data_IF_082459433398
#
_entry.id   IF_082459433398
#
_cell.length_a   1.000
_cell.length_b   1.000
_cell.length_c   1.000
_cell.angle_alpha   90.00
_cell.angle_beta   90.00
_cell.angle_gamma   90.00
#
_symmetry.space_group_name_H-M   'P 1'
#
loop_
_entity.id
_entity.type
_entity.pdbx_description
1 polymer ?
#
# COMPACT_ATOMS: atom_id res chain seq x y z
N UNK A 1 18.40 5.59 8.13
CA UNK A 1 17.73 4.39 7.32
C UNK A 1 16.52 5.49 6.62
N UNK A 2 16.45 5.04 5.36
CA UNK A 2 15.75 5.41 4.51
C UNK A 2 13.97 5.14 4.51
N UNK A 3 12.81 5.91 4.12
CA UNK A 3 12.30 5.97 3.89
C UNK A 3 11.17 5.14 2.44
N UNK A 4 10.41 4.58 2.73
CA UNK A 4 9.58 3.82 1.43
C UNK A 4 8.44 4.13 1.94
N UNK A 5 7.56 4.01 0.92
CA UNK A 5 5.98 4.44 0.35
C UNK A 5 6.15 3.32 0.47
N UNK A 6 4.96 2.57 0.76
CA UNK A 6 4.26 1.06 0.02
C UNK A 6 2.80 1.95 -0.02
N UNK A 7 2.68 1.20 -1.43
CA UNK A 7 1.61 1.12 -1.88
C UNK A 7 0.80 -0.04 -2.43
N UNK A 8 -0.86 -0.36 -1.67
CA UNK A 8 -1.14 -1.58 -1.76
C UNK A 8 -2.13 -1.44 -2.79
N UNK A 9 -2.47 -2.50 -3.64
CA UNK A 9 -3.05 -2.64 -5.08
C UNK A 9 -3.82 -3.78 -5.12
N UNK A 10 -5.01 -3.34 -5.15
CA UNK A 10 -6.10 -3.92 -5.34
C UNK A 10 -6.32 -5.38 -5.23
N UNK A 11 -6.88 -6.24 -4.59
CA UNK A 11 -7.92 -7.50 -4.42
C UNK A 11 -8.67 -7.03 -5.27
N UNK A 12 -8.82 -8.23 -6.04
CA UNK A 12 -9.75 -8.28 -7.25
C UNK A 12 -11.37 -8.67 -6.69
N UNK A 13 -11.33 -8.12 -5.86
CA UNK A 13 -12.81 -8.37 -5.13
C UNK A 13 -13.52 -7.72 -6.35
N UNK A 14 -15.26 -8.16 -5.89
CA UNK A 14 -16.12 -8.28 -6.82
C UNK A 14 -16.63 -6.23 -5.84
N UNK A 15 -16.54 -5.50 -7.30
CA UNK A 15 -16.41 -4.12 -6.53
C UNK A 15 -17.56 -3.71 -5.59
N UNK A 16 -18.99 -5.12 -6.03
CA UNK A 16 -19.79 -4.74 -5.54
C UNK A 16 -19.63 -4.40 -3.79
N UNK A 17 -18.86 -5.36 -3.60
CA UNK A 17 -18.93 -5.81 -1.94
C UNK A 17 -17.57 -4.94 -1.35
N UNK A 18 -16.72 -4.11 -2.31
CA UNK A 18 -15.50 -3.65 -1.75
C UNK A 18 -14.34 -4.40 -1.40
N UNK A 19 -13.34 -3.69 -0.99
CA UNK A 19 -12.14 -4.26 -0.36
C UNK A 19 -12.14 -5.06 1.25
N UNK A 20 -12.19 -6.05 1.36
CA UNK A 20 -12.17 -7.54 2.36
C UNK A 20 -10.91 -7.12 3.17
N UNK A 21 -10.57 -6.05 3.86
CA UNK A 21 -9.47 -6.18 4.86
C UNK A 21 -9.72 -6.52 6.22
N UNK A 22 -8.92 -7.62 6.63
CA UNK A 22 -9.33 -8.52 7.87
C UNK A 22 -8.76 -7.17 8.62
N UNK A 23 -9.14 -6.10 9.71
CA UNK A 23 -8.45 -5.19 10.58
C UNK A 23 -8.02 -5.92 11.64
N UNK A 24 -7.85 -6.90 11.87
CA UNK A 24 -6.98 -7.80 12.96
C UNK A 24 -6.06 -8.64 12.64
N UNK A 25 -5.67 -8.80 11.53
CA UNK A 25 -4.22 -8.92 10.41
C UNK A 25 -3.94 -7.66 9.91
N UNK A 26 -4.37 -7.02 9.51
CA UNK A 26 -3.69 -5.51 9.01
C UNK A 26 -3.34 -5.17 10.59
N UNK A 27 -3.82 -4.71 11.45
CA UNK A 27 -2.98 -4.65 12.59
C UNK A 27 -2.25 -5.23 13.37
N UNK A 28 -2.04 -6.99 13.31
CA UNK A 28 -0.90 -7.53 13.51
C UNK A 28 0.32 -7.12 13.03
N UNK A 29 -0.17 -7.33 11.42
CA UNK A 29 1.12 -6.81 10.31
C UNK A 29 1.74 -5.64 11.23
N UNK A 30 1.12 -4.87 11.11
CA UNK A 30 1.59 -3.28 11.51
C UNK A 30 2.23 -3.22 12.73
N UNK A 31 1.66 -3.67 14.11
CA UNK A 31 2.80 -3.82 15.27
C UNK A 31 3.56 -4.99 14.94
N UNK A 32 3.48 -5.54 14.10
CA UNK A 32 5.09 -6.32 13.49
C UNK A 32 6.36 -5.25 13.11
N UNK A 33 5.66 -4.59 12.73
CA UNK A 33 6.55 -3.79 12.02
C UNK A 33 7.64 -2.49 13.06
N UNK A 34 6.62 -2.43 14.12
CA UNK A 34 7.27 -2.02 15.38
C UNK A 34 8.22 -0.40 14.97
N UNK A 35 8.72 -0.29 15.47
CA UNK A 35 9.56 1.47 14.77
C UNK A 35 9.92 1.22 13.54
N UNK A 36 10.04 0.37 12.63
CA UNK A 36 10.00 0.54 11.33
C UNK A 36 8.42 0.87 10.94
N UNK A 37 7.78 1.16 11.34
CA UNK A 37 6.49 1.84 11.03
C UNK A 37 6.66 3.47 11.00
N UNK A 38 6.98 4.12 10.36
CA UNK A 38 6.62 5.50 10.06
C UNK A 38 5.48 5.95 10.39
N UNK A 39 4.71 5.97 9.50
CA UNK A 39 2.89 6.41 9.28
C UNK A 39 2.26 4.97 8.53
N UNK A 40 1.80 4.51 9.49
CA UNK A 40 0.36 3.60 9.50
C UNK A 40 -0.19 3.79 7.97
N UNK A 41 -0.53 4.99 7.19
CA UNK A 41 -1.37 5.33 6.02
C UNK A 41 -3.06 5.50 6.12
N UNK A 42 -2.91 4.64 5.50
CA UNK A 42 -4.72 3.99 5.34
C UNK A 42 -5.30 3.13 4.25
N UNK A 43 -5.87 2.42 4.61
CA UNK A 43 -6.73 1.74 3.59
C UNK A 43 -7.67 2.65 2.49
N UNK A 44 -7.68 2.15 1.18
CA UNK A 44 -8.60 2.85 0.19
C UNK A 44 -9.57 1.95 -0.67
N UNK A 45 -10.16 2.41 -1.02
CA UNK A 45 -10.67 1.70 -2.66
C UNK A 45 -11.49 2.30 -2.94
N UNK A 46 -11.55 2.14 -4.22
CA UNK A 46 -12.52 2.57 -5.68
C UNK A 46 -11.67 3.89 -5.98
N UNK A 47 -10.84 4.01 -6.53
CA UNK A 47 -9.65 4.92 -7.04
C UNK A 47 -10.45 4.94 -8.75
N UNK A 48 -9.82 5.91 -8.67
CA UNK A 48 -10.07 6.61 -10.22
C UNK A 48 -8.19 7.12 -10.66
N UNK A 49 -8.39 6.84 -11.90
CA UNK A 49 -7.01 7.71 -12.56
C UNK A 49 -7.61 8.65 -13.28
N UNK A 50 -6.39 9.70 -13.13
CA UNK A 50 -6.58 10.49 -14.09
C UNK A 50 -5.11 10.98 -14.81
N UNK A 51 -5.38 10.15 -15.94
CA UNK A 51 -4.10 10.13 -16.92
C UNK A 51 -4.09 11.18 -17.64
N UNK A 52 -4.88 12.19 -17.45
CA UNK A 52 -4.31 13.84 -18.17
C UNK A 52 -5.70 14.60 -17.91
N UNK A 53 -5.30 16.10 -18.08
CA UNK A 53 -6.39 16.94 -17.94
C UNK A 53 -7.45 17.30 -19.38
N UNK A 54 -6.87 16.41 -20.25
CA UNK A 54 -7.79 16.37 -20.95
C UNK A 54 -8.72 15.45 -21.09
N UNK A 55 -8.09 13.80 -20.98
CA UNK A 55 -9.12 12.51 -20.52
C UNK A 55 -9.79 12.39 -19.57
N UNK A 56 -9.88 13.33 -18.44
CA UNK A 56 -10.46 13.22 -17.08
C UNK A 56 -10.28 11.92 -16.42
N UNK A 57 -10.94 11.34 -15.63
CA UNK A 57 -10.97 10.31 -14.63
C UNK A 57 -11.38 8.79 -15.46
N UNK A 58 -10.73 7.75 -15.09
CA UNK A 58 -11.00 7.09 -15.78
C UNK A 58 -10.71 5.41 -14.22
N UNK A 59 -11.58 4.33 -14.53
CA UNK A 59 -11.30 3.28 -13.13
C UNK A 59 -10.23 2.33 -13.48
N UNK A 60 -9.08 2.27 -12.30
CA UNK A 60 -8.42 1.61 -12.73
C UNK A 60 -8.76 0.39 -12.24
N UNK A 61 -8.11 -0.53 -13.15
CA UNK A 61 -8.35 -1.97 -13.32
C UNK A 61 -7.46 -2.44 -11.99
N UNK A 62 -6.35 -1.87 -11.56
CA UNK A 62 -5.27 -2.37 -10.25
C UNK A 62 -6.02 -1.02 -9.17
N UNK A 63 -6.93 -1.24 -8.73
CA UNK A 63 -7.17 -0.25 -7.70
C UNK A 63 -6.24 -0.02 -6.57
N UNK A 64 -5.86 1.26 -6.18
CA UNK A 64 -5.62 1.66 -5.34
C UNK A 64 -6.07 1.49 -3.92
N UNK A 65 -5.24 0.33 -3.22
CA UNK A 65 -5.79 0.09 -2.01
C UNK A 65 -5.37 0.35 -0.22
N UNK A 66 -4.84 1.74 -0.78
CA UNK A 66 -3.83 2.31 0.71
C UNK A 66 -2.38 2.39 0.49
N UNK A 67 -2.10 2.96 1.38
CA UNK A 67 -0.31 3.54 1.41
C UNK A 67 0.06 3.17 2.89
N UNK A 68 0.99 2.83 3.20
CA UNK A 68 1.66 2.91 4.31
C UNK A 68 3.39 3.30 3.67
N UNK A 69 3.97 4.19 5.03
CA UNK A 69 5.37 4.46 4.81
C UNK A 69 5.81 3.56 6.01
N UNK A 70 7.43 3.20 5.34
CA UNK A 70 8.30 2.68 6.34
C UNK A 70 9.49 2.93 6.05
N UNK A 71 10.56 2.31 7.30
CA UNK A 71 12.01 2.54 7.27
C UNK A 71 12.77 1.46 7.32
N UNK A 72 13.52 1.82 6.37
CA UNK A 72 14.43 0.16 6.12
C UNK A 72 15.78 0.67 5.50
N UNK A 73 16.56 0.17 5.51
CA UNK A 73 17.70 0.25 4.90
C UNK A 73 17.98 0.15 3.80
N UNK A 74 17.41 -0.30 2.97
CA UNK A 74 17.52 -0.49 1.34
C UNK A 74 16.56 -1.44 1.19
N UNK A 75 16.22 -1.21 -0.10
CA UNK A 75 14.89 -1.77 -0.63
C UNK A 75 15.12 -3.38 -0.38
N UNK A 76 16.07 -4.38 -0.46
CA UNK A 76 15.58 -5.30 0.19
C UNK A 76 15.06 -5.45 1.66
N UNK A 77 15.39 -4.65 2.71
CA UNK A 77 14.79 -5.00 4.02
C UNK A 77 13.26 -4.80 3.61
N UNK A 78 12.86 -3.41 3.04
CA UNK A 78 11.67 -2.99 2.85
C UNK A 78 10.80 -4.42 1.81
N UNK A 79 10.90 -4.92 1.13
CA UNK A 79 10.42 -6.26 0.39
C UNK A 79 10.47 -7.27 1.74
N UNK A 80 11.47 -7.59 2.66
CA UNK A 80 11.34 -8.52 3.63
C UNK A 80 10.21 -7.96 4.44
N UNK A 81 10.31 -6.68 4.82
CA UNK A 81 9.05 -6.63 5.96
C UNK A 81 7.53 -6.57 5.23
N UNK A 82 7.78 -6.32 3.94
CA UNK A 82 6.28 -6.04 3.31
C UNK A 82 6.09 -7.30 2.83
N UNK A 83 6.96 -8.72 2.55
CA UNK A 83 6.30 -10.10 2.65
C UNK A 83 5.15 -10.31 3.74
N UNK A 84 5.12 -9.93 4.43
CA UNK A 84 4.09 -10.52 5.46
C UNK A 84 2.88 -9.58 5.69
N UNK A 85 2.57 -8.59 4.50
CA UNK A 85 1.47 -8.46 4.43
C UNK A 85 0.12 -8.93 4.07
N UNK A 86 -1.30 -8.57 4.88
CA UNK A 86 -2.18 -9.11 4.76
C UNK A 86 -2.44 -9.12 3.23
N UNK A 87 -2.27 -7.99 2.48
CA UNK A 87 -2.85 -7.42 1.18
C UNK A 87 -2.46 -8.97 0.17
N UNK A 88 -1.29 -9.42 0.50
CA UNK A 88 -1.31 -10.56 -0.43
C UNK A 88 -2.25 -11.93 -0.48
N UNK A 89 -2.50 -12.40 1.04
CA UNK A 89 -3.65 -12.82 1.54
C UNK A 89 -5.02 -12.54 0.40
N UNK A 90 -5.20 -11.14 0.58
CA UNK A 90 -6.29 -11.04 -0.04
C UNK A 90 -5.97 -10.37 -1.50
N UNK A 91 -5.48 -11.47 -2.47
CA UNK A 91 -5.47 -11.12 -3.17
C UNK A 91 -4.81 -9.99 -4.20
N UNK A 92 -4.04 -9.27 -3.34
CA UNK A 92 -3.26 -7.80 -3.97
C UNK A 92 -2.08 -8.09 -3.49
N UNK A 93 -1.06 -6.63 -4.22
CA UNK A 93 0.08 -6.70 -4.37
C UNK A 93 0.53 -5.14 -4.07
N UNK A 94 1.86 -5.42 -3.51
CA UNK A 94 2.20 -3.82 -3.01
C UNK A 94 3.40 -3.48 -4.14
N UNK A 95 3.59 -2.11 -4.29
CA UNK A 95 4.33 -1.32 -5.03
C UNK A 95 5.36 -0.57 -3.93
N UNK A 96 6.72 -0.43 -4.41
CA UNK A 96 7.05 -0.41 -3.12
C UNK A 96 8.46 1.23 -3.94
N UNK A 97 8.03 2.44 -3.30
CA UNK A 97 9.03 3.39 -3.98
C UNK A 97 9.89 3.83 -2.86
N UNK A 98 11.29 4.09 -2.90
CA UNK A 98 12.06 4.78 -1.98
C UNK A 98 11.31 6.46 -1.95
N UNK A 99 11.26 7.31 -0.69
CA UNK A 99 11.49 8.47 -0.81
C UNK A 99 12.31 9.39 -0.80
N UNK A 100 11.99 10.26 -1.56
CA UNK A 100 13.19 11.03 -1.67
C UNK A 100 12.50 12.48 -1.55
N UNK A 101 13.04 13.75 -1.41
CA UNK A 101 12.63 14.90 -1.29
C UNK A 101 13.67 15.51 -0.34
N UNK A 102 13.26 17.22 -0.56
CA UNK A 102 13.79 18.15 0.68
C UNK A 102 13.90 17.22 1.97
N UNK A 103 12.97 16.86 2.27
CA UNK A 103 12.67 16.89 3.90
C UNK A 103 12.67 15.47 4.63
N UNK A 104 13.37 14.72 2.93
CA UNK A 104 13.60 12.70 3.17
C UNK A 104 12.91 11.81 3.91
#
# INVERSE_FOLDING_TARGET
MERYLIVYRGSTVDESEGPQHDPQRWATWFDSLGAALVDRGGLAHNSVEVPSRLRGPKLNSASLSGYSVIAAADFNEAVQLAEACPIFDEKGSVEIARLVGPTG
#
